data_IF_519439101497
#
_entry.id   IF_519439101497
#
_cell.length_a   1.000
_cell.length_b   1.000
_cell.length_c   1.000
_cell.angle_alpha   90.00
_cell.angle_beta   90.00
_cell.angle_gamma   90.00
#
_symmetry.space_group_name_H-M   'P 1'
#
loop_
_entity.id
_entity.type
_entity.pdbx_description
1 polymer ?
#
# COMPACT_ATOMS: atom_id res chain seq x y z
N UNK A 1 -17.57 -3.55 -6.00
CA UNK A 1 -16.87 -4.15 -5.53
C UNK A 1 -17.73 -5.31 -4.36
N UNK A 2 -17.14 -6.59 -4.16
CA UNK A 2 -17.53 -7.65 -3.41
C UNK A 2 -17.54 -7.46 -2.03
N UNK A 3 -18.27 -8.01 -0.72
CA UNK A 3 -18.01 -8.06 0.52
C UNK A 3 -16.40 -8.08 0.89
N UNK A 4 -16.31 -8.72 -0.19
CA UNK A 4 -14.51 -9.59 0.78
C UNK A 4 -13.29 -8.74 0.49
N UNK A 5 -13.49 -8.41 -1.15
CA UNK A 5 -12.90 -7.30 -1.91
C UNK A 5 -12.32 -5.89 -0.67
N UNK A 6 -14.05 -5.33 -0.81
CA UNK A 6 -13.54 -4.40 0.55
C UNK A 6 -13.24 -4.72 2.24
N UNK A 7 -13.34 -6.04 2.87
CA UNK A 7 -12.97 -6.30 3.70
C UNK A 7 -11.19 -6.23 3.74
N UNK A 8 -11.04 -6.89 2.48
CA UNK A 8 -9.50 -7.27 2.61
C UNK A 8 -8.52 -5.70 2.22
N UNK A 9 -9.49 -4.89 1.40
CA UNK A 9 -9.00 -3.43 0.67
C UNK A 9 -8.73 -3.07 2.37
N UNK A 10 -9.55 -2.91 3.36
CA UNK A 10 -9.69 -2.32 4.69
C UNK A 10 -8.47 -3.28 5.77
N UNK A 11 -8.11 -4.18 5.59
CA UNK A 11 -6.76 -4.65 6.44
C UNK A 11 -5.55 -4.33 5.66
N UNK A 12 -5.67 -4.17 4.71
CA UNK A 12 -4.17 -3.19 3.89
C UNK A 12 -4.18 -2.22 4.38
N UNK A 13 -5.04 -1.03 4.49
CA UNK A 13 -5.27 -0.03 4.38
C UNK A 13 -4.70 0.38 6.42
N UNK A 14 -5.41 -0.84 7.19
CA UNK A 14 -4.89 -0.79 8.10
C UNK A 14 -3.12 -1.12 8.57
N UNK A 15 -3.08 -2.16 7.52
CA UNK A 15 -1.58 -2.11 7.79
C UNK A 15 -0.46 -1.22 7.07
N UNK A 16 -0.97 -0.57 6.28
CA UNK A 16 -0.53 0.39 6.11
C UNK A 16 -0.51 1.66 6.99
N UNK A 17 -1.17 2.12 7.55
CA UNK A 17 -0.87 3.09 8.41
C UNK A 17 -0.03 2.32 9.43
N UNK A 18 -0.29 1.34 10.39
CA UNK A 18 0.61 0.48 11.30
C UNK A 18 2.14 1.20 10.48
N UNK A 19 2.04 0.63 9.34
CA UNK A 19 3.69 0.69 8.68
C UNK A 19 4.02 2.66 8.74
N UNK A 20 3.49 3.49 8.35
CA UNK A 20 4.02 4.64 8.59
C UNK A 20 3.82 5.27 10.01
N UNK A 21 3.46 4.74 10.83
CA UNK A 21 3.76 5.13 11.89
C UNK A 21 4.56 4.40 12.73
N UNK A 22 5.36 3.16 11.87
CA UNK A 22 6.50 2.99 12.68
C UNK A 22 7.62 3.29 11.70
N UNK A 23 7.56 3.15 10.21
CA UNK A 23 8.55 4.12 9.24
C UNK A 23 8.09 5.32 8.73
N UNK A 24 8.04 6.36 9.24
CA UNK A 24 7.47 7.80 8.70
C UNK A 24 8.14 8.03 7.31
N UNK A 25 6.97 8.02 6.50
CA UNK A 25 7.63 8.39 4.73
C UNK A 25 8.47 9.61 5.04
N UNK A 26 9.24 9.84 4.20
CA UNK A 26 10.36 11.23 4.12
C UNK A 26 9.88 11.64 2.52
N UNK A 27 10.12 10.99 1.69
CA UNK A 27 9.55 11.50 0.43
C UNK A 27 7.94 11.92 0.14
N UNK A 28 7.15 10.41 -0.05
CA UNK A 28 5.58 10.68 0.24
C UNK A 28 4.70 10.79 1.61
N UNK A 29 3.84 11.37 1.64
CA UNK A 29 2.95 11.41 2.77
C UNK A 29 2.35 9.92 3.43
N UNK A 30 1.71 10.18 4.33
CA UNK A 30 1.15 8.63 4.79
C UNK A 30 -0.23 8.27 3.74
N UNK A 31 -0.64 9.54 3.92
CA UNK A 31 -1.98 9.43 2.73
C UNK A 31 -1.86 9.07 1.58
N UNK A 32 -0.48 9.58 0.76
CA UNK A 32 -0.05 9.00 -0.62
C UNK A 32 0.81 7.72 -0.14
N UNK A 33 1.16 7.15 1.03
CA UNK A 33 1.90 5.87 1.13
C UNK A 33 0.33 4.61 1.02
N UNK A 34 -0.54 4.95 1.79
CA UNK A 34 -1.51 4.00 2.02
C UNK A 34 -2.42 3.37 0.57
N UNK A 35 -2.74 4.90 -0.22
CA UNK A 35 -3.17 4.77 -1.79
C UNK A 35 -2.55 3.73 -2.72
N UNK A 36 -0.83 4.02 -2.37
CA UNK A 36 0.10 2.93 -3.51
C UNK A 36 0.00 1.88 -2.52
N UNK A 37 -0.17 1.34 -1.37
CA UNK A 37 -0.07 0.52 -0.91
C UNK A 37 -1.54 -0.59 -1.29
N UNK A 38 -2.64 0.41 -1.52
CA UNK A 38 -3.79 0.08 -1.68
C UNK A 38 -3.99 -0.35 -3.11
N UNK A 39 -3.49 0.38 -4.25
CA UNK A 39 -3.36 -0.08 -5.49
C UNK A 39 -2.21 -1.49 -5.80
N UNK A 40 -1.30 -1.06 -5.36
CA UNK A 40 -0.65 -2.44 -5.30
C UNK A 40 -0.97 -3.93 -5.11
N UNK A 41 -2.13 -4.22 -3.99
CA UNK A 41 -2.58 -5.22 -3.41
C UNK A 41 -4.13 -5.60 -4.01
N UNK A 42 -4.51 -4.53 -3.90
CA UNK A 42 -6.02 -4.79 -3.72
C UNK A 42 -6.92 -4.66 -4.66
N UNK A 43 -6.33 -4.60 -6.37
CA UNK A 43 -6.48 -4.17 -7.89
C UNK A 43 -7.75 -3.78 -7.94
N UNK A 44 -8.00 -2.29 -7.60
CA UNK A 44 -8.65 -1.21 -7.52
C UNK A 44 -8.76 -1.36 -8.97
N UNK A 45 -10.29 -1.14 -9.11
CA UNK A 45 -10.81 -0.37 -10.68
C UNK A 45 -10.64 0.34 -10.65
N UNK A 46 -11.07 1.73 -9.62
CA UNK A 46 -11.69 2.83 -9.79
C UNK A 46 -10.74 3.83 -8.73
N UNK A 47 -10.92 5.00 -8.90
CA UNK A 47 -10.50 5.97 -7.47
C UNK A 47 -11.48 6.21 -7.08
N UNK A 48 -12.93 6.09 -7.31
CA UNK A 48 -13.69 5.83 -6.48
C UNK A 48 -13.74 4.84 -4.89
N UNK A 49 -13.45 3.20 -5.56
CA UNK A 49 -12.94 2.48 -4.47
C UNK A 49 -11.99 2.83 -3.74
N UNK A 50 -10.76 3.93 -3.90
CA UNK A 50 -9.86 3.69 -3.13
C UNK A 50 -10.68 5.21 -2.28
N UNK A 51 -11.78 5.95 -2.67
CA UNK A 51 -12.07 6.88 -2.06
C UNK A 51 -13.20 6.26 -0.65
N UNK A 52 -13.78 5.34 -1.45
CA UNK A 52 -14.91 4.73 -0.37
C UNK A 52 -14.43 3.98 0.64
N UNK A 53 -12.83 3.32 0.46
CA UNK A 53 -11.92 2.45 1.28
C UNK A 53 -11.81 3.66 2.33
N UNK A 54 -10.89 4.40 1.91
CA UNK A 54 -10.07 5.59 2.89
C UNK A 54 -10.92 6.72 3.61
N UNK A 55 -12.70 6.74 3.11
CA UNK A 55 -13.52 7.71 3.75
C UNK A 55 -13.16 9.04 3.47
N UNK A 56 -12.86 9.08 1.83
CA UNK A 56 -12.47 10.52 1.84
C UNK A 56 -12.50 10.90 0.16
N UNK A 57 -12.58 12.16 -0.10
CA UNK A 57 -13.29 12.25 -1.49
C UNK A 57 -12.28 11.65 -2.78
N UNK A 58 -13.05 11.37 -4.12
CA UNK A 58 -12.24 10.99 -5.29
C UNK A 58 -11.17 11.77 -5.39
N UNK A 59 -11.35 13.13 -5.35
CA UNK A 59 -10.61 14.38 -5.72
C UNK A 59 -9.45 14.29 -5.05
N UNK A 60 -9.69 14.58 -3.86
CA UNK A 60 -8.73 13.66 -2.63
C UNK A 60 -7.68 13.19 -3.21
N UNK A 61 -8.04 11.55 -3.26
CA UNK A 61 -6.95 10.55 -4.29
C UNK A 61 -6.64 11.59 -5.21
N UNK A 62 -7.27 11.33 -6.18
CA UNK A 62 -6.81 12.27 -7.34
C UNK A 62 -5.87 13.01 -7.09
N UNK A 63 -5.53 14.03 -6.07
CA UNK A 63 -4.68 15.11 -5.86
C UNK A 63 -2.94 14.50 -5.56
N UNK A 64 -3.30 13.75 -4.16
CA UNK A 64 -2.81 12.81 -3.61
C UNK A 64 -1.84 11.83 -4.49
N UNK A 65 -2.79 11.40 -5.32
CA UNK A 65 -2.20 10.23 -6.40
C UNK A 65 -1.24 11.18 -7.68
N UNK A 66 -1.97 11.91 -7.90
CA UNK A 66 -0.52 13.04 -8.47
C UNK A 66 0.42 14.09 -8.16
N UNK A 67 0.14 14.27 -6.87
CA UNK A 67 1.71 14.83 -5.65
C UNK A 67 2.28 13.48 -5.75
N UNK A 68 2.01 12.09 -5.78
CA UNK A 68 2.80 10.77 -5.25
C UNK A 68 3.73 10.59 -6.74
N UNK A 69 2.87 10.61 -7.75
CA UNK A 69 3.48 10.37 -9.26
C UNK A 69 4.86 11.32 -9.47
N UNK A 70 4.26 12.88 -8.89
CA UNK A 70 5.11 13.78 -9.35
C UNK A 70 6.69 13.55 -8.37
N UNK A 71 6.11 13.10 -7.59
CA UNK A 71 7.85 12.79 -6.38
C UNK A 71 8.14 11.61 -6.62
N UNK A 72 8.15 11.01 -7.55
CA UNK A 72 8.18 9.62 -8.12
C UNK A 72 9.06 9.72 -9.83
N UNK A 73 8.76 10.81 -10.18
CA UNK A 73 8.98 11.24 -11.48
C UNK A 73 8.19 10.34 -12.22
N UNK A 74 6.77 9.46 -12.26
CA UNK A 74 6.16 8.45 -12.48
C UNK A 74 5.24 9.40 -13.38
N UNK A 75 5.16 8.80 -14.27
CA UNK A 75 3.70 9.02 -15.53
C UNK A 75 2.79 8.70 -15.62
N UNK A 76 2.48 7.42 -14.82
CA UNK A 76 1.32 6.80 -14.74
C UNK A 76 1.38 5.90 -13.30
N UNK A 77 0.25 5.75 -12.63
CA UNK A 77 0.08 5.36 -11.15
C UNK A 77 0.98 4.25 -10.94
N UNK A 78 0.44 3.39 -12.42
CA UNK A 78 1.53 2.16 -12.52
C UNK A 78 3.02 1.93 -12.12
N UNK A 79 3.45 2.87 -12.78
CA UNK A 79 5.20 3.47 -12.58
C UNK A 79 5.22 3.79 -11.17
N UNK A 80 4.30 4.90 -10.57
CA UNK A 80 4.59 4.95 -9.38
C UNK A 80 4.45 4.27 -8.54
N UNK A 81 3.62 3.43 -8.59
CA UNK A 81 3.38 2.44 -7.19
C UNK A 81 4.93 1.42 -7.80
N UNK A 82 5.10 0.72 -9.09
CA UNK A 82 6.56 0.27 -9.24
C UNK A 82 7.50 0.78 -8.67
N UNK A 83 7.48 1.93 -8.83
CA UNK A 83 9.26 2.87 -8.77
C UNK A 83 8.74 2.93 -6.73
N UNK A 84 7.78 3.10 -6.00
CA UNK A 84 7.72 3.65 -5.15
C UNK A 84 7.74 1.76 -4.11
N UNK A 85 7.71 0.41 -4.57
CA UNK A 85 8.03 -0.50 -3.99
C UNK A 85 9.82 -1.09 -4.29
N UNK A 86 9.88 -0.70 -5.76
CA UNK A 86 11.57 -0.39 -6.21
C UNK A 86 12.52 0.15 -4.98
N UNK A 87 12.09 1.75 -4.23
CA UNK A 87 12.81 2.23 -3.39
C UNK A 87 12.67 2.15 -1.75
N UNK A 88 11.27 0.88 -1.52
CA UNK A 88 10.99 0.64 -0.27
C UNK A 88 9.79 1.91 -0.20
N UNK A 89 9.72 3.02 -0.33
CA UNK A 89 8.49 3.47 -0.04
C UNK A 89 7.24 3.33 0.41
N UNK A 90 6.60 1.99 0.14
CA UNK A 90 5.80 1.55 0.52
C UNK A 90 5.62 0.27 1.01
N UNK A 91 4.96 -0.12 2.10
CA UNK A 91 4.70 -1.83 2.32
C UNK A 91 4.68 -2.69 1.16
N UNK A 92 5.16 -3.95 0.85
CA UNK A 92 5.07 -5.31 -0.02
C UNK A 92 4.31 -5.61 1.09
N UNK A 93 2.93 -6.11 0.91
CA UNK A 93 2.34 -7.24 1.47
C UNK A 93 2.33 -8.56 0.45
N UNK A 94 2.50 -9.57 1.33
CA UNK A 94 2.35 -11.06 0.63
C UNK A 94 0.64 -11.35 0.24
N UNK A 95 0.74 -11.58 -0.70
CA UNK A 95 -1.02 -11.99 -1.09
C UNK A 95 -1.38 -12.70 -0.23
N UNK A 96 -2.54 -12.51 0.32
CA UNK A 96 -3.57 -13.06 1.20
C UNK A 96 -3.77 -14.68 0.80
N UNK A 97 -3.63 -15.63 1.51
CA UNK A 97 -4.00 -16.86 0.75
C UNK A 97 -5.40 -17.10 1.95
N UNK A 98 -6.40 -17.65 1.62
CA UNK A 98 -7.07 -18.67 2.15
C UNK A 98 -6.96 -18.89 3.15
N UNK A 99 -7.07 -19.06 4.51
CA UNK A 99 -6.76 -19.90 5.52
C UNK A 99 -5.55 -19.58 6.45
N UNK A 100 -5.04 -18.01 6.04
CA UNK A 100 -3.44 -17.60 6.64
C UNK A 100 -3.96 -16.65 7.94
N UNK A 101 -3.61 -16.89 8.34
CA UNK A 101 -4.38 -15.79 9.81
C UNK A 101 -3.30 -14.75 9.47
N UNK A 102 -4.28 -12.91 9.89
CA UNK A 102 -3.59 -11.93 9.65
C UNK A 102 -2.52 -11.83 10.17
N UNK A 103 -1.85 -12.67 11.46
CA UNK A 103 -0.34 -12.50 11.90
C UNK A 103 0.95 -13.02 10.76
N UNK A 104 0.71 -13.45 9.51
CA UNK A 104 1.28 -14.50 9.22
C UNK A 104 1.95 -13.54 7.92
N UNK A 105 1.16 -12.85 7.27
CA UNK A 105 1.49 -11.89 6.29
C UNK A 105 2.64 -10.83 6.06
N UNK A 106 3.24 -10.50 7.30
CA UNK A 106 3.89 -10.02 6.98
C UNK A 106 5.62 -10.59 6.88
N UNK A 107 6.46 -10.12 5.92
CA UNK A 107 8.10 -9.89 5.67
C UNK A 107 8.07 -8.99 6.05
N UNK A 108 8.29 -8.76 7.57
CA UNK A 108 9.30 -8.27 8.58
C UNK A 108 10.56 -8.37 7.49
N UNK A 109 11.08 -7.18 7.07
CA UNK A 109 12.64 -7.52 6.83
C UNK A 109 13.63 -8.03 8.71
N UNK A 110 12.96 -9.05 9.14
CA UNK A 110 14.06 -9.57 9.30
C UNK A 110 15.21 -9.52 8.66
N UNK A 111 16.53 -8.65 9.07
CA UNK A 111 17.69 -9.15 8.61
C UNK A 111 18.07 -10.73 7.44
N UNK A 112 17.91 -10.18 6.47
CA UNK A 112 18.28 -11.42 5.41
C UNK A 112 19.71 -11.99 5.82
N UNK A 113 20.28 -11.84 6.62
CA UNK A 113 21.75 -11.73 6.91
C UNK A 113 21.60 -12.78 8.10
N UNK A 114 20.69 -13.24 8.72
CA UNK A 114 20.14 -14.27 9.79
C UNK A 114 19.42 -15.86 9.24
N UNK A 115 19.20 -15.64 8.33
CA UNK A 115 18.69 -16.82 7.84
C UNK A 115 19.56 -17.58 6.76
N UNK A 116 20.80 -17.89 6.82
CA UNK A 116 21.81 -18.67 6.39
C UNK A 116 22.98 -19.29 7.62
N UNK A 117 22.47 -19.02 8.84
CA UNK A 117 23.12 -19.84 9.96
C UNK A 117 22.29 -20.82 10.81
N UNK A 118 22.03 -21.59 10.72
CA UNK A 118 21.13 -22.62 11.06
C UNK A 118 21.26 -24.08 10.88
#
# INVERSE_FOLDING_TARGET
MTRFKTLEAKSVLAQAEMWTDTHPPTLLTPAEVWNMALLSTCNLESYKDLAGIRGVSDRTIAAQMRSARLKLEARTNLFAVAEALRRQLIPSFERWEPGLSQAQIIPFPLDRAQAHKA
#
